data_IF_132750899909
#
_entry.id   IF_132750899909
#
_cell.length_a   1.000
_cell.length_b   1.000
_cell.length_c   1.000
_cell.angle_alpha   90.00
_cell.angle_beta   90.00
_cell.angle_gamma   90.00
#
_symmetry.space_group_name_H-M   'P 1'
#
loop_
_entity.id
_entity.type
_entity.pdbx_description
1 polymer ?
#
# COMPACT_ATOMS: atom_id res chain seq x y z
N UNK A 1 -17.66 105.77 22.63
CA UNK A 1 -18.23 106.06 24.28
C UNK A 1 -19.59 104.97 24.13
N UNK A 2 -20.08 104.03 25.53
CA UNK A 2 -20.85 103.65 25.99
C UNK A 2 -20.52 102.10 25.37
N UNK A 3 -19.94 100.90 26.20
CA UNK A 3 -20.81 100.23 27.03
C UNK A 3 -21.36 99.16 26.95
N UNK A 4 -21.00 97.94 26.71
CA UNK A 4 -20.87 96.44 27.50
C UNK A 4 -22.53 95.91 27.59
N UNK A 5 -22.95 94.73 27.61
CA UNK A 5 -21.86 93.42 27.77
C UNK A 5 -23.08 92.68 27.62
N UNK A 6 -22.50 91.44 27.65
CA UNK A 6 -23.33 89.75 27.92
C UNK A 6 -24.95 89.20 27.20
N UNK A 7 -24.46 87.97 26.79
CA UNK A 7 -24.96 86.79 27.11
C UNK A 7 -24.43 85.46 26.68
N UNK A 8 -24.49 84.37 27.54
CA UNK A 8 -23.96 83.21 26.86
C UNK A 8 -25.21 82.23 26.37
N UNK A 9 -24.66 81.61 25.30
CA UNK A 9 -26.12 80.22 25.38
C UNK A 9 -24.61 78.70 25.07
N UNK A 10 -24.90 77.85 25.78
CA UNK A 10 -24.19 76.80 26.32
C UNK A 10 -24.02 75.82 24.72
N UNK A 11 -22.80 75.50 24.87
CA UNK A 11 -22.23 73.86 24.16
C UNK A 11 -23.07 73.16 24.76
N UNK A 12 -23.48 72.00 23.67
CA UNK A 12 -24.23 70.92 23.98
C UNK A 12 -23.46 69.54 23.18
N UNK A 13 -22.43 68.93 23.69
CA UNK A 13 -21.67 68.16 22.90
C UNK A 13 -22.36 67.13 23.12
N UNK A 14 -23.05 66.32 22.38
CA UNK A 14 -23.60 64.86 22.39
C UNK A 14 -22.80 63.72 23.04
N UNK A 15 -22.63 62.87 23.97
CA UNK A 15 -21.46 61.83 24.41
C UNK A 15 -22.56 60.58 23.54
N UNK A 16 -21.63 59.86 22.57
CA UNK A 16 -21.98 58.82 21.65
C UNK A 16 -21.53 57.88 22.64
N UNK A 17 -22.61 57.32 23.25
CA UNK A 17 -22.67 56.06 24.41
C UNK A 17 -21.86 54.81 23.46
N UNK A 18 -20.77 55.00 23.48
CA UNK A 18 -20.28 53.19 22.80
C UNK A 18 -20.62 52.65 23.58
N UNK A 19 -22.02 51.68 23.46
CA UNK A 19 -21.73 50.16 24.65
C UNK A 19 -21.10 49.42 24.26
N UNK A 20 -20.18 48.42 24.83
CA UNK A 20 -19.53 47.53 24.43
C UNK A 20 -20.04 46.37 24.57
N UNK A 21 -20.66 45.97 23.11
CA UNK A 21 -21.47 44.67 23.14
C UNK A 21 -20.20 43.41 23.20
N UNK A 22 -20.77 42.75 24.88
CA UNK A 22 -20.26 41.73 25.02
C UNK A 22 -20.00 40.57 23.83
N UNK A 23 -18.69 40.44 24.01
CA UNK A 23 -18.81 39.64 22.03
C UNK A 23 -17.35 38.24 22.82
N UNK A 24 -17.80 38.03 24.60
CA UNK A 24 -17.01 36.82 25.05
C UNK A 24 -17.48 35.72 24.84
N UNK A 25 -18.96 35.11 24.54
CA UNK A 25 -19.64 33.99 24.71
C UNK A 25 -19.23 32.92 23.78
N UNK A 26 -18.86 33.34 22.70
CA UNK A 26 -18.08 32.41 21.91
C UNK A 26 -16.51 31.87 21.86
N UNK A 27 -16.25 32.49 22.74
CA UNK A 27 -14.58 31.86 23.46
C UNK A 27 -14.82 31.02 24.83
N UNK A 28 -15.57 31.25 25.41
CA UNK A 28 -16.35 30.33 26.82
C UNK A 28 -16.94 28.67 25.83
N UNK A 29 -17.99 29.11 25.32
CA UNK A 29 -18.43 27.88 24.32
C UNK A 29 -17.33 27.02 24.00
N UNK A 30 -16.28 27.46 23.01
CA UNK A 30 -15.54 26.79 22.73
C UNK A 30 -14.26 26.28 23.61
N UNK A 31 -14.12 26.80 24.56
CA UNK A 31 -13.27 26.41 26.04
C UNK A 31 -13.70 25.38 26.47
N UNK A 32 -15.14 25.42 27.05
CA UNK A 32 -16.16 24.06 27.57
C UNK A 32 -15.88 22.87 26.94
N UNK A 33 -15.69 23.15 25.27
CA UNK A 33 -16.59 22.01 24.09
C UNK A 33 -15.23 21.15 24.17
N UNK A 34 -13.95 22.68 23.91
CA UNK A 34 -12.19 21.47 24.29
C UNK A 34 -12.19 20.68 25.05
N UNK A 35 -12.62 21.04 26.58
CA UNK A 35 -12.22 20.44 27.66
C UNK A 35 -13.05 18.96 28.16
N UNK A 36 -14.34 19.41 27.27
CA UNK A 36 -15.30 18.16 27.03
C UNK A 36 -14.81 16.80 26.54
N UNK A 37 -13.97 17.30 25.09
CA UNK A 37 -13.30 16.53 24.19
C UNK A 37 -12.39 16.02 24.97
N UNK A 38 -11.65 16.88 25.56
CA UNK A 38 -10.21 16.47 26.21
C UNK A 38 -10.76 15.17 27.40
N UNK A 39 -11.50 15.29 27.80
CA UNK A 39 -12.39 14.26 28.91
C UNK A 39 -13.20 13.00 28.03
N UNK A 40 -13.51 13.21 26.92
CA UNK A 40 -14.02 11.95 26.64
C UNK A 40 -12.74 11.59 25.63
N UNK A 41 -11.48 12.02 25.38
CA UNK A 41 -10.45 11.00 24.62
C UNK A 41 -9.47 10.32 26.34
N UNK A 42 -9.71 10.35 27.41
CA UNK A 42 -9.04 9.90 28.35
C UNK A 42 -10.28 9.21 28.67
N UNK A 43 -11.57 8.83 28.81
CA UNK A 43 -12.27 8.64 29.24
C UNK A 43 -11.97 6.76 28.30
N UNK A 44 -12.39 7.30 27.36
CA UNK A 44 -12.19 5.95 25.77
C UNK A 44 -10.84 5.41 25.58
N UNK A 45 -9.53 5.94 26.55
CA UNK A 45 -8.17 5.66 26.34
C UNK A 45 -8.13 4.45 27.18
N UNK A 46 -9.00 4.84 28.80
CA UNK A 46 -9.17 4.11 30.03
C UNK A 46 -10.40 2.94 29.85
N UNK A 47 -11.33 2.84 28.80
CA UNK A 47 -11.98 1.98 28.40
C UNK A 47 -11.65 0.97 27.37
N UNK A 48 -10.20 1.40 26.99
CA UNK A 48 -9.30 0.51 26.01
C UNK A 48 -8.38 -0.31 26.74
N UNK A 49 -8.04 0.40 27.83
CA UNK A 49 -6.71 -0.15 28.57
C UNK A 49 -7.62 -1.21 29.43
N UNK A 50 -9.04 -0.94 29.76
CA UNK A 50 -9.90 -2.00 30.79
C UNK A 50 -10.14 -3.14 30.20
N UNK A 51 -10.99 -2.83 28.21
CA UNK A 51 -11.35 -4.03 27.74
C UNK A 51 -9.72 -4.57 27.29
N UNK A 52 -9.14 -4.32 27.02
CA UNK A 52 -7.28 -5.49 26.78
C UNK A 52 -7.57 -5.90 27.81
N UNK A 53 -7.03 -5.44 29.56
CA UNK A 53 -6.88 -6.23 30.49
C UNK A 53 -7.92 -7.52 30.49
N UNK A 54 -9.38 -7.17 30.47
CA UNK A 54 -10.60 -8.28 30.60
C UNK A 54 -10.43 -8.91 29.47
N UNK A 55 -9.62 -8.89 27.92
CA UNK A 55 -9.50 -9.86 27.20
C UNK A 55 -7.99 -10.50 27.47
N UNK A 56 -7.29 -9.75 27.79
CA UNK A 56 -6.47 -10.94 28.45
C UNK A 56 -6.57 -11.67 29.56
N UNK A 57 -7.02 -11.11 30.66
CA UNK A 57 -7.57 -12.12 31.68
C UNK A 57 -8.29 -13.44 30.92
N UNK A 58 -9.26 -13.10 30.31
CA UNK A 58 -10.26 -14.15 29.31
C UNK A 58 -9.48 -15.20 28.58
N UNK A 59 -8.37 -14.24 28.24
CA UNK A 59 -7.31 -15.57 27.06
C UNK A 59 -6.96 -16.36 28.14
N UNK A 60 -6.25 -16.11 29.56
CA UNK A 60 -5.56 -16.75 30.28
C UNK A 60 -6.26 -17.59 30.62
N UNK A 61 -7.60 -17.75 31.29
CA UNK A 61 -8.54 -18.59 32.02
C UNK A 61 -8.84 -19.81 30.40
N UNK A 62 -9.41 -19.07 29.56
CA UNK A 62 -9.16 -20.06 28.55
C UNK A 62 -8.42 -21.04 27.98
N UNK A 63 -6.81 -20.34 28.03
CA UNK A 63 -5.70 -21.09 28.16
C UNK A 63 -5.27 -22.07 29.53
N UNK A 64 -6.03 -21.76 30.62
CA UNK A 64 -5.81 -22.32 31.58
C UNK A 64 -6.70 -23.43 31.76
N UNK A 65 -8.00 -23.50 31.04
CA UNK A 65 -9.04 -24.49 31.16
C UNK A 65 -8.57 -25.88 29.88
N UNK A 66 -8.39 -25.42 28.90
CA UNK A 66 -7.85 -26.31 27.58
C UNK A 66 -6.60 -26.96 27.85
N UNK A 67 -5.87 -27.21 29.02
CA UNK A 67 -4.91 -27.89 29.63
C UNK A 67 -3.35 -26.82 28.60
N UNK A 68 -3.76 -25.61 28.04
CA UNK A 68 -2.66 -25.34 27.39
C UNK A 68 -1.59 -24.25 28.19
N UNK A 69 -1.08 -24.91 28.96
CA UNK A 69 -0.69 -24.16 30.21
C UNK A 69 1.15 -24.17 29.86
N UNK A 70 1.56 -22.92 28.94
CA UNK A 70 2.70 -22.99 28.20
C UNK A 70 2.75 -22.02 27.38
N UNK A 71 3.27 -21.30 26.64
CA UNK A 71 4.00 -20.62 25.28
C UNK A 71 3.82 -21.67 24.78
N UNK A 72 3.01 -22.56 23.71
CA UNK A 72 2.58 -23.31 22.68
C UNK A 72 2.73 -22.51 21.99
N UNK A 73 3.88 -23.05 21.40
CA UNK A 73 5.25 -22.81 19.71
C UNK A 73 4.01 -23.85 18.87
N UNK A 74 3.05 -24.39 19.60
CA UNK A 74 2.38 -25.77 18.69
C UNK A 74 0.74 -25.31 18.64
N UNK A 75 0.29 -23.86 18.33
CA UNK A 75 -0.56 -24.40 17.84
C UNK A 75 -0.93 -24.38 16.42
N UNK A 76 -1.36 -25.74 15.72
CA UNK A 76 -1.11 -26.00 14.67
C UNK A 76 -2.03 -24.66 13.47
N UNK A 77 -2.68 -23.39 14.12
CA UNK A 77 -3.13 -22.46 13.10
C UNK A 77 -2.56 -20.95 13.65
N UNK A 78 -1.51 -21.16 14.39
CA UNK A 78 -0.92 -20.04 14.51
C UNK A 78 0.18 -19.55 13.68
N UNK A 79 0.58 -18.43 12.39
CA UNK A 79 1.18 -18.92 11.98
C UNK A 79 2.57 -18.18 12.20
N UNK A 80 3.84 -19.54 11.65
CA UNK A 80 4.83 -19.23 12.26
C UNK A 80 5.11 -17.44 11.64
N UNK A 81 5.07 -17.13 11.09
CA UNK A 81 4.98 -15.43 10.73
C UNK A 81 4.30 -14.64 11.23
N UNK A 82 4.51 -13.65 11.55
CA UNK A 82 2.62 -12.80 11.35
C UNK A 82 2.72 -12.10 10.23
N UNK A 83 2.99 -12.43 9.11
CA UNK A 83 3.33 -11.78 7.98
C UNK A 83 1.52 -11.86 7.50
N UNK A 84 1.07 -10.82 7.25
CA UNK A 84 -0.68 -10.19 6.89
C UNK A 84 -0.48 -9.63 5.22
N UNK A 85 0.09 -9.17 4.89
CA UNK A 85 0.31 -8.37 3.68
C UNK A 85 1.45 -7.78 2.95
N UNK A 86 1.57 -8.12 1.82
CA UNK A 86 2.53 -7.00 0.81
C UNK A 86 2.35 -5.63 0.44
N UNK A 87 3.42 -5.03 0.58
CA UNK A 87 3.69 -3.65 -0.01
C UNK A 87 4.88 -3.70 -1.04
N UNK A 88 4.80 -2.96 -2.18
CA UNK A 88 5.88 -2.38 -2.76
C UNK A 88 6.31 -0.85 -2.36
N UNK A 89 7.14 -1.43 -1.54
CA UNK A 89 7.82 -0.08 -1.06
C UNK A 89 8.43 1.17 -1.61
N UNK A 90 7.46 2.19 -0.83
CA UNK A 90 7.70 3.96 -1.43
C UNK A 90 9.07 4.39 -2.06
N UNK A 91 10.58 3.62 -1.68
CA UNK A 91 11.63 3.76 -2.14
C UNK A 91 12.07 2.93 -3.81
N UNK A 92 10.92 2.17 -4.24
CA UNK A 92 11.15 1.17 -5.38
C UNK A 92 11.18 2.67 -6.11
N UNK A 93 12.57 2.29 -7.23
CA UNK A 93 12.86 3.46 -8.26
C UNK A 93 13.66 2.31 -9.22
N UNK A 94 13.73 3.36 -10.41
CA UNK A 94 14.59 3.20 -11.43
C UNK A 94 15.75 3.29 -11.27
N UNK A 95 16.57 2.65 -12.16
CA UNK A 95 18.79 2.61 -11.39
C UNK A 95 18.92 3.23 -12.65
N UNK A 96 19.75 3.97 -12.31
CA UNK A 96 20.95 4.94 -13.59
C UNK A 96 22.20 4.76 -13.12
N UNK A 97 22.68 3.22 -13.67
CA UNK A 97 24.34 3.58 -13.06
C UNK A 97 25.08 4.07 -14.01
N UNK A 98 25.22 3.74 -15.34
CA UNK A 98 26.51 4.19 -16.23
C UNK A 98 25.91 5.87 -16.10
N UNK A 99 24.88 6.54 -16.13
CA UNK A 99 24.69 7.77 -16.35
C UNK A 99 24.55 8.18 -18.21
N UNK A 100 24.34 7.48 -18.48
CA UNK A 100 23.64 7.74 -19.89
C UNK A 100 22.53 7.65 -19.92
N UNK A 101 21.41 8.80 -21.10
CA UNK A 101 20.04 8.69 -21.51
C UNK A 101 19.19 7.11 -21.16
N UNK A 102 18.76 6.58 -19.93
CA UNK A 102 17.93 6.02 -19.89
C UNK A 102 18.06 5.29 -18.28
N UNK A 103 17.29 4.14 -17.94
CA UNK A 103 17.39 3.53 -17.00
C UNK A 103 17.45 2.25 -17.58
N UNK A 104 19.51 1.44 -16.94
CA UNK A 104 19.75 0.67 -17.21
C UNK A 104 18.79 -0.77 -15.90
N UNK A 105 17.81 -0.44 -15.02
CA UNK A 105 17.57 -0.89 -14.21
C UNK A 105 16.36 -0.98 -13.25
N UNK A 106 15.94 -1.79 -12.17
CA UNK A 106 15.02 -1.36 -11.36
C UNK A 106 15.63 -1.65 -9.59
N UNK A 107 15.21 -0.49 -9.01
CA UNK A 107 15.31 -1.05 -7.74
C UNK A 107 13.76 -1.17 -7.09
N UNK A 108 13.28 -2.49 -6.51
CA UNK A 108 12.20 -3.06 -6.01
C UNK A 108 12.68 -2.87 -4.61
N UNK A 109 11.67 -2.72 -3.57
CA UNK A 109 11.46 -2.96 -2.37
C UNK A 109 10.68 -3.24 -1.74
N UNK A 110 10.27 -4.27 -1.26
CA UNK A 110 9.47 -5.18 -0.75
C UNK A 110 9.27 -5.05 0.93
N UNK A 111 8.06 -4.56 1.17
CA UNK A 111 7.46 -4.33 2.52
C UNK A 111 6.51 -5.75 3.00
N UNK A 112 6.89 -6.62 3.86
CA UNK A 112 6.09 -7.22 4.55
C UNK A 112 5.61 -6.72 5.51
N UNK A 113 4.18 -6.82 6.49
CA UNK A 113 3.60 -6.19 6.66
C UNK A 113 2.48 -7.18 7.96
N UNK A 114 2.97 -6.65 9.36
CA UNK A 114 1.59 -7.67 10.14
C UNK A 114 0.66 -7.12 9.88
N UNK A 115 -0.68 -7.44 10.97
CA UNK A 115 -1.64 -7.00 11.13
C UNK A 115 -1.78 -5.88 11.65
N UNK A 116 -0.64 -5.31 12.43
CA UNK A 116 -0.68 -3.89 12.94
C UNK A 116 0.22 -2.46 11.38
N UNK A 117 0.14 -2.88 10.21
CA UNK A 117 0.89 -2.94 9.25
C UNK A 117 2.92 -2.09 9.88
N UNK A 118 3.00 -3.36 10.39
CA UNK A 118 4.61 -3.06 11.00
C UNK A 118 5.33 -3.77 10.01
N UNK A 119 6.54 -3.69 9.63
CA UNK A 119 7.18 -4.39 9.05
C UNK A 119 7.89 -5.35 9.92
N UNK A 120 7.92 -6.83 8.83
CA UNK A 120 7.84 -8.01 9.63
C UNK A 120 9.58 -8.50 8.17
N UNK A 121 10.69 -8.96 9.30
CA UNK A 121 11.22 -9.54 8.55
C UNK A 121 11.23 -11.29 8.28
N UNK A 122 10.38 -11.72 7.54
CA UNK A 122 10.09 -13.35 7.45
C UNK A 122 10.69 -14.04 6.02
N UNK A 123 11.46 -15.42 6.76
CA UNK A 123 11.82 -16.13 5.35
C UNK A 123 11.24 -16.20 4.73
N UNK A 124 11.19 -16.35 3.17
CA UNK A 124 10.50 -16.31 1.85
C UNK A 124 11.28 -16.69 0.96
N UNK A 125 10.85 -16.53 -0.35
CA UNK A 125 10.59 -16.29 -1.61
C UNK A 125 10.37 -15.40 -2.43
N UNK A 126 10.71 -14.82 -2.98
CA UNK A 126 9.81 -13.58 -3.99
C UNK A 126 9.92 -13.74 -5.51
N UNK A 127 9.13 -13.25 -6.26
CA UNK A 127 9.39 -13.35 -7.56
C UNK A 127 8.56 -12.21 -8.09
N UNK A 128 9.34 -11.26 -8.97
CA UNK A 128 9.10 -10.02 -9.51
C UNK A 128 9.39 -10.03 -10.78
N UNK A 129 7.80 -9.78 -11.32
CA UNK A 129 7.24 -9.49 -12.53
C UNK A 129 6.94 -8.18 -12.95
N UNK A 130 7.87 -7.88 -13.75
CA UNK A 130 7.56 -6.79 -14.40
C UNK A 130 6.68 -6.26 -15.84
N UNK A 131 6.32 -5.93 -16.16
CA UNK A 131 5.63 -5.47 -17.02
C UNK A 131 5.41 -4.45 -17.73
N UNK A 132 5.32 -4.04 -19.09
CA UNK A 132 5.36 -2.65 -19.73
C UNK A 132 3.61 -2.19 -19.92
N UNK A 133 3.41 -1.28 -19.95
CA UNK A 133 2.25 -0.88 -20.10
C UNK A 133 1.66 0.36 -21.47
N UNK A 134 1.55 -0.15 -22.83
CA UNK A 134 1.72 0.91 -23.14
C UNK A 134 0.74 1.90 -23.50
N UNK A 135 0.89 2.99 -24.87
CA UNK A 135 -0.34 4.01 -24.53
C UNK A 135 -1.68 3.23 -24.72
N UNK A 136 -1.89 2.20 -25.39
CA UNK A 136 -2.98 1.81 -25.74
C UNK A 136 -3.42 0.41 -24.68
N UNK A 137 -3.04 0.56 -23.67
CA UNK A 137 -2.98 -0.33 -21.65
C UNK A 137 -2.90 -1.61 -22.49
N UNK A 138 -2.23 -1.94 -23.46
CA UNK A 138 -1.60 -3.22 -24.01
C UNK A 138 -0.55 -3.63 -22.91
N UNK A 139 -0.37 -4.91 -21.98
CA UNK A 139 0.77 -5.15 -21.07
C UNK A 139 1.59 -5.98 -21.77
N UNK A 140 2.84 -5.78 -22.16
CA UNK A 140 3.96 -6.45 -22.18
C UNK A 140 4.70 -7.03 -21.55
N UNK A 141 5.67 -8.23 -21.19
CA UNK A 141 6.39 -8.92 -20.15
C UNK A 141 7.82 -8.32 -20.46
N UNK A 142 8.65 -7.33 -19.89
CA UNK A 142 9.73 -6.73 -19.51
C UNK A 142 10.69 -7.59 -19.14
N UNK A 143 10.65 -8.39 -17.92
CA UNK A 143 11.57 -9.62 -17.11
C UNK A 143 10.64 -9.91 -15.92
N UNK A 144 11.52 -10.88 -15.69
CA UNK A 144 10.66 -11.93 -14.02
C UNK A 144 11.78 -12.28 -13.73
N UNK A 145 12.38 -12.21 -12.37
CA UNK A 145 13.43 -12.51 -11.44
C UNK A 145 12.81 -13.13 -9.93
N UNK A 146 13.44 -14.22 -9.72
CA UNK A 146 12.84 -15.01 -8.63
C UNK A 146 13.80 -15.17 -7.83
N UNK A 147 13.66 -14.70 -6.66
CA UNK A 147 14.70 -14.31 -5.36
C UNK A 147 15.01 -16.06 -4.60
N UNK A 148 15.32 -16.40 -3.81
CA UNK A 148 15.08 -17.54 -2.99
C UNK A 148 15.56 -16.78 -1.78
N UNK A 149 15.24 -17.69 -0.72
CA UNK A 149 15.11 -17.23 0.98
C UNK A 149 16.49 -16.76 0.78
N UNK A 150 17.71 -17.09 0.58
CA UNK A 150 19.05 -16.66 1.37
C UNK A 150 19.79 -15.59 0.93
N UNK A 151 19.01 -15.16 -0.60
CA UNK A 151 19.48 -13.68 -1.11
C UNK A 151 18.33 -12.54 -0.85
N UNK A 152 17.13 -13.16 -0.45
CA UNK A 152 16.05 -12.15 0.51
C UNK A 152 16.61 -11.77 1.62
N UNK A 153 16.90 -13.01 2.43
CA UNK A 153 17.34 -12.86 3.71
C UNK A 153 18.67 -11.22 3.53
N UNK A 154 19.32 -11.84 2.98
CA UNK A 154 20.96 -10.81 2.47
C UNK A 154 20.10 -9.67 2.01
N UNK A 155 19.79 -9.46 1.28
CA UNK A 155 18.58 -7.97 0.64
C UNK A 155 18.02 -7.10 2.11
N UNK A 156 17.84 -7.86 2.98
CA UNK A 156 17.11 -7.02 3.93
C UNK A 156 17.62 -5.61 4.15
N UNK A 157 17.64 -4.42 4.56
CA UNK A 157 18.21 -3.39 4.95
C UNK A 157 16.69 -2.91 5.77
N UNK A 158 17.42 -1.90 7.03
CA UNK A 158 16.83 -1.55 8.23
C UNK A 158 17.25 -0.17 8.38
N UNK A 159 16.66 1.40 7.95
CA UNK A 159 17.50 2.10 8.11
C UNK A 159 16.76 3.20 7.93
N UNK A 160 17.34 4.52 7.73
CA UNK A 160 16.07 5.91 8.16
C UNK A 160 15.49 6.39 7.21
N UNK A 161 16.23 5.73 5.31
CA UNK A 161 15.53 6.27 4.72
C UNK A 161 15.09 4.82 3.27
N UNK A 162 15.09 3.76 4.20
CA UNK A 162 14.31 2.70 3.74
C UNK A 162 14.49 1.07 4.64
N UNK A 163 13.67 0.71 4.60
CA UNK A 163 13.13 -0.59 5.36
C UNK A 163 12.50 -1.43 4.53
N UNK A 164 12.91 -2.53 4.63
CA UNK A 164 12.31 -3.62 3.92
C UNK A 164 13.39 -4.45 2.74
N UNK A 165 12.74 -5.29 2.04
CA UNK A 165 13.75 -6.26 1.12
C UNK A 165 14.19 -5.18 0.37
N UNK A 166 15.35 -4.95 -0.05
CA UNK A 166 15.82 -3.69 -1.18
C UNK A 166 16.92 -5.19 -2.23
N UNK A 167 15.54 -4.68 -3.51
CA UNK A 167 15.93 -6.02 -4.60
C UNK A 167 16.45 -4.99 -5.83
N UNK A 168 17.53 -5.21 -6.06
CA UNK A 168 18.47 -4.01 -7.36
C UNK A 168 19.02 -5.51 -9.01
N UNK A 169 17.91 -5.20 -9.71
CA UNK A 169 17.75 -6.15 -11.07
C UNK A 169 17.65 -5.43 -12.41
N UNK A 170 19.03 -5.58 -13.19
CA UNK A 170 18.39 -5.05 -14.56
C UNK A 170 17.97 -5.51 -15.67
N UNK A 171 17.15 -4.91 -16.52
CA UNK A 171 16.38 -4.78 -17.38
C UNK A 171 16.68 -6.04 -18.56
N UNK A 172 15.74 -7.34 -18.24
CA UNK A 172 16.31 -8.50 -18.88
C UNK A 172 15.85 -7.87 -20.61
N UNK A 173 14.53 -7.41 -21.08
CA UNK A 173 13.75 -6.89 -22.11
C UNK A 173 13.99 -5.36 -21.79
N UNK A 174 14.65 -4.29 -22.97
CA UNK A 174 14.73 -2.94 -22.82
C UNK A 174 13.39 -2.30 -22.86
N UNK A 175 12.56 -1.46 -21.78
CA UNK A 175 10.98 -1.35 -22.08
C UNK A 175 11.25 0.06 -22.93
N UNK A 176 10.15 0.06 -24.00
CA UNK A 176 9.59 1.20 -24.96
C UNK A 176 9.41 2.54 -24.45
N UNK A 177 8.24 1.71 -23.28
CA UNK A 177 6.99 3.13 -22.61
C UNK A 177 7.73 3.08 -21.47
N UNK A 178 7.19 4.58 -20.95
CA UNK A 178 7.16 5.17 -20.02
C UNK A 178 7.17 4.35 -18.41
N UNK A 179 5.84 3.94 -18.83
CA UNK A 179 5.00 3.08 -17.66
C UNK A 179 5.27 1.57 -17.56
N UNK A 180 5.75 1.21 -16.74
CA UNK A 180 5.45 -0.04 -15.77
C UNK A 180 4.62 -0.36 -14.54
N UNK A 181 4.42 -1.79 -14.87
CA UNK A 181 3.59 -2.42 -14.03
C UNK A 181 4.65 -3.19 -12.98
N UNK A 182 4.79 -3.82 -12.15
CA UNK A 182 5.32 -4.40 -10.82
C UNK A 182 4.45 -5.46 -10.43
N UNK A 183 4.82 -6.60 -10.18
CA UNK A 183 4.25 -7.65 -9.59
C UNK A 183 5.17 -8.49 -8.90
N UNK A 184 5.22 -8.27 -7.68
CA UNK A 184 5.62 -8.60 -6.99
C UNK A 184 5.05 -9.86 -5.70
N UNK A 185 5.45 -11.17 -6.19
CA UNK A 185 4.46 -12.54 -5.14
C UNK A 185 6.07 -12.65 -4.26
N UNK A 186 5.54 -12.99 -3.09
CA UNK A 186 6.25 -13.06 -1.58
C UNK A 186 5.38 -14.69 -0.51
N UNK A 187 6.32 -15.81 -1.03
CA UNK A 187 6.13 -17.10 -0.79
C UNK A 187 6.46 -17.31 0.52
N UNK A 188 6.07 -17.48 1.84
CA UNK A 188 6.74 -17.40 2.81
C UNK A 188 7.08 -19.50 3.31
N UNK A 189 7.55 -19.92 3.86
CA UNK A 189 8.52 -21.19 4.25
C UNK A 189 6.86 -22.20 4.79
N UNK A 190 5.92 -21.22 5.19
CA UNK A 190 4.99 -21.75 5.50
C UNK A 190 3.64 -22.09 4.34
N UNK A 191 4.14 -21.99 3.22
CA UNK A 191 3.43 -22.13 1.96
C UNK A 191 2.44 -20.71 1.55
N UNK A 192 2.21 -19.85 2.40
CA UNK A 192 1.48 -18.50 2.19
C UNK A 192 2.35 -17.93 1.26
N UNK A 193 1.49 -17.41 0.51
CA UNK A 193 2.11 -16.30 -0.82
C UNK A 193 0.96 -14.77 -0.38
N UNK A 194 1.60 -13.62 -0.84
CA UNK A 194 1.49 -12.83 -1.12
C UNK A 194 1.52 -12.07 -2.18
N UNK A 195 0.79 -10.99 -2.74
CA UNK A 195 0.80 -10.30 -3.76
C UNK A 195 0.76 -8.86 -3.49
N UNK A 196 1.42 -8.13 -4.66
CA UNK A 196 1.37 -6.37 -4.20
C UNK A 196 1.70 -5.80 -6.40
N UNK A 197 1.19 -5.04 -6.54
CA UNK A 197 1.13 -4.27 -7.37
C UNK A 197 1.52 -2.72 -7.37
N UNK A 198 2.54 -2.66 -8.56
CA UNK A 198 2.45 -1.35 -8.55
C UNK A 198 3.05 -0.70 -9.14
N UNK A 199 2.57 0.47 -9.84
CA UNK A 199 2.79 1.22 -11.18
C UNK A 199 4.41 1.81 -10.80
N UNK A 200 4.78 2.14 -11.98
CA UNK A 200 6.73 3.31 -11.94
C UNK A 200 6.40 3.76 -12.99
N UNK A 201 7.03 4.54 -13.24
CA UNK A 201 7.36 5.82 -14.26
C UNK A 201 8.89 5.72 -14.51
N UNK A 202 9.27 5.42 -15.59
CA UNK A 202 10.93 5.44 -15.63
C UNK A 202 10.99 6.14 -17.25
N UNK A 203 12.19 6.15 -17.81
CA UNK A 203 12.93 6.94 -18.47
C UNK A 203 13.37 5.75 -19.76
N UNK A 204 12.85 4.80 -20.48
CA UNK A 204 13.27 4.33 -21.29
C UNK A 204 14.56 4.85 -21.96
N UNK A 205 15.29 4.06 -22.22
CA UNK A 205 16.42 4.47 -22.97
C UNK A 205 16.51 4.95 -24.84
N UNK A 206 17.33 6.10 -24.79
CA UNK A 206 16.24 6.82 -26.33
C UNK A 206 17.07 5.63 -27.00
N UNK A 207 16.30 5.09 -27.93
CA UNK A 207 16.85 4.18 -29.21
C UNK A 207 17.13 5.90 -29.52
N UNK A 208 18.57 6.18 -29.49
CA UNK A 208 18.77 7.25 -31.04
C UNK A 208 19.10 6.55 -32.12
N UNK A 209 17.52 6.39 -32.58
CA UNK A 209 17.84 6.32 -34.30
C UNK A 209 18.92 7.15 -34.82
N UNK A 210 19.72 5.95 -35.22
CA UNK A 210 20.96 6.48 -36.04
C UNK A 210 20.47 7.22 -37.36
N UNK A 211 19.65 8.13 -37.39
CA UNK A 211 19.95 8.70 -38.66
C UNK A 211 21.02 9.08 -38.81
N UNK A 212 21.52 8.18 -39.38
CA UNK A 212 22.59 8.12 -40.39
C UNK A 212 22.61 9.97 -40.75
N UNK A 213 23.45 10.74 -40.84
CA UNK A 213 23.76 11.75 -41.50
C UNK A 213 24.01 11.56 -43.18
N UNK A 214 23.70 10.54 -43.53
CA UNK A 214 24.01 9.77 -44.91
C UNK A 214 22.82 10.49 -45.55
N UNK A 215 23.07 11.08 -46.95
CA UNK A 215 24.07 11.34 -48.13
C UNK A 215 23.67 12.55 -48.74
N UNK A 216 24.68 13.84 -48.43
CA UNK A 216 24.72 14.84 -49.49
C UNK A 216 24.93 14.08 -51.40
N UNK A 217 23.83 13.23 -51.49
CA UNK A 217 23.88 12.35 -52.80
C UNK A 217 23.57 14.16 -54.16
N UNK A 218 24.70 14.99 -54.34
CA UNK A 218 24.59 15.56 -55.37
C UNK A 218 23.79 14.90 -56.52
N UNK A 219 23.03 15.57 -57.28
CA UNK A 219 22.97 14.73 -58.70
C UNK A 219 24.16 15.10 -59.72
N UNK A 220 24.93 14.06 -59.94
CA UNK A 220 25.20 14.23 -61.03
C UNK A 220 24.77 13.49 -62.65
N UNK A 221 24.68 14.60 -63.48
CA UNK A 221 24.07 14.35 -64.53
C UNK A 221 24.60 12.95 -65.30
N UNK A 222 23.61 12.31 -65.91
CA UNK A 222 23.47 11.40 -67.09
C UNK A 222 24.78 10.94 -67.99
N UNK A 223 25.21 9.82 -67.94
CA UNK A 223 25.14 9.12 -69.52
C UNK A 223 24.29 7.83 -69.49
N UNK A 224 23.82 7.71 -70.82
CA UNK A 224 22.98 6.26 -70.98
C UNK A 224 24.46 5.46 -71.91
N UNK A 225 24.43 4.28 -70.88
CA UNK A 225 25.15 3.07 -71.43
C UNK A 225 23.57 2.08 -72.44
N UNK A 226 23.92 1.39 -73.48
CA UNK A 226 22.49 0.59 -74.41
C UNK A 226 23.29 -0.67 -74.24
N UNK A 227 22.64 -1.97 -74.17
CA UNK A 227 22.62 -3.00 -74.42
C UNK A 227 23.35 -3.63 -73.53
N UNK A 228 23.00 -5.05 -73.19
CA UNK A 228 21.98 -6.31 -74.28
C UNK A 228 22.06 -7.05 -72.87
N UNK A 229 21.30 -7.81 -72.85
CA UNK A 229 20.98 -9.45 -72.85
C UNK A 229 20.63 -10.10 -72.07
N UNK A 230 19.18 -10.81 -71.36
CA UNK A 230 19.13 -11.47 -70.80
C UNK A 230 19.00 -12.82 -71.83
N UNK A 231 18.23 -14.12 -71.23
CA UNK A 231 18.15 -15.05 -69.66
C UNK A 231 19.42 -16.22 -69.51
N UNK A 232 19.17 -16.91 -68.94
CA UNK A 232 17.77 -17.86 -68.26
C UNK A 232 17.26 -18.38 -67.05
N UNK A 233 15.83 -18.62 -66.61
CA UNK A 233 15.69 -19.02 -65.50
C UNK A 233 16.04 -20.59 -65.16
N UNK A 234 16.27 -20.63 -63.29
CA UNK A 234 16.36 -21.81 -62.47
C UNK A 234 15.92 -20.80 -61.07
N UNK A 235 14.81 -21.37 -60.47
CA UNK A 235 14.43 -22.03 -60.31
C UNK A 235 13.42 -21.99 -58.92
N UNK A 236 12.45 -22.66 -58.84
CA UNK A 236 10.91 -22.24 -57.88
C UNK A 236 11.74 -23.37 -56.24
N UNK A 237 11.68 -22.85 -55.17
CA UNK A 237 11.56 -23.78 -54.01
C UNK A 237 11.31 -22.44 -53.02
N UNK A 238 9.52 -23.07 -53.00
CA UNK A 238 8.22 -22.57 -52.21
C UNK A 238 9.11 -23.96 -50.96
N UNK A 239 9.72 -23.21 -50.23
CA UNK A 239 10.09 -24.03 -48.94
C UNK A 239 9.08 -23.46 -47.87
N UNK A 240 7.62 -24.40 -47.77
CA UNK A 240 6.63 -24.45 -47.15
C UNK A 240 7.10 -24.99 -45.22
N UNK A 241 6.65 -23.68 -44.98
CA UNK A 241 6.82 -24.24 -43.25
C UNK A 241 5.43 -24.32 -42.43
N UNK A 242 5.91 -25.80 -41.99
CA UNK A 242 4.05 -26.35 -41.57
C UNK A 242 3.77 -25.55 -40.26
N UNK A 243 2.16 -24.90 -40.93
CA UNK A 243 1.32 -24.68 -40.31
C UNK A 243 0.98 -25.80 -39.48
N UNK A 244 0.81 -24.61 -37.84
CA UNK A 244 0.66 -25.78 -36.34
C UNK A 244 -0.94 -25.85 -36.39
N UNK A 245 -1.58 -27.26 -36.18
CA UNK A 245 -2.53 -27.72 -36.59
C UNK A 245 -3.34 -26.73 -34.93
N UNK A 246 -4.88 -26.19 -35.29
CA UNK A 246 -5.75 -26.27 -34.24
C UNK A 246 -5.82 -27.05 -32.94
N UNK A 247 -5.21 -26.68 -32.03
CA UNK A 247 -5.28 -27.10 -30.31
C UNK A 247 -6.94 -27.39 -30.42
N UNK A 248 -7.79 -28.29 -30.43
CA UNK A 248 -9.13 -28.35 -29.80
C UNK A 248 -9.22 -27.74 -28.83
N UNK A 249 -10.28 -27.11 -28.35
CA UNK A 249 -10.91 -26.83 -27.27
C UNK A 249 -10.58 -27.69 -26.35
N UNK A 250 -10.41 -27.45 -24.71
CA UNK A 250 -10.48 -28.47 -23.97
C UNK A 250 -11.86 -29.07 -23.51
N UNK A 251 -12.16 -30.12 -23.08
CA UNK A 251 -13.92 -30.41 -23.07
C UNK A 251 -14.01 -29.94 -21.95
N UNK A 252 -15.79 -29.48 -21.58
CA UNK A 252 -15.92 -28.83 -20.56
C UNK A 252 -15.72 -29.58 -19.25
N UNK A 253 -15.04 -29.19 -18.29
CA UNK A 253 -14.92 -29.89 -16.57
C UNK A 253 -16.58 -30.05 -16.32
N UNK A 254 -16.84 -30.64 -15.63
CA UNK A 254 -17.87 -31.38 -15.09
C UNK A 254 -18.11 -30.91 -14.01
N UNK A 255 -19.81 -29.94 -13.89
CA UNK A 255 -20.04 -28.88 -12.89
C UNK A 255 -19.47 -29.61 -11.49
N UNK A 256 -18.63 -29.13 -10.59
CA UNK A 256 -18.83 -29.34 -9.21
C UNK A 256 -20.09 -29.63 -8.67
N UNK A 257 -20.81 -30.16 -8.56
CA UNK A 257 -22.05 -30.20 -7.41
C UNK A 257 -21.70 -30.25 -6.14
N UNK A 258 -22.34 -28.73 -5.59
CA UNK A 258 -22.66 -28.60 -4.83
C UNK A 258 -23.20 -29.23 -4.08
N UNK A 259 -22.45 -30.02 -2.97
CA UNK A 259 -23.12 -30.32 -1.92
C UNK A 259 -24.03 -29.45 -0.81
N UNK A 260 -25.35 -29.99 -0.74
CA UNK A 260 -26.27 -28.67 0.05
C UNK A 260 -25.29 -28.57 1.30
N UNK A 261 -25.04 -27.07 1.94
CA UNK A 261 -24.68 -27.11 3.42
C UNK A 261 -25.51 -27.22 4.39
N UNK A 262 -25.36 -27.92 5.06
CA UNK A 262 -26.54 -28.19 6.29
C UNK A 262 -26.74 -26.93 6.79
N UNK A 263 -27.77 -25.94 6.67
CA UNK A 263 -28.59 -24.45 7.27
C UNK A 263 -29.11 -25.45 9.00
N UNK A 264 -27.67 -25.48 9.71
CA UNK A 264 -28.01 -25.44 10.94
C UNK A 264 -27.63 -23.94 11.42
N UNK A 265 -28.69 -23.29 11.57
CA UNK A 265 -28.48 -21.96 12.25
C UNK A 265 -28.69 -21.98 13.61
N UNK A 266 -27.16 -21.14 13.54
CA UNK A 266 -26.71 -21.41 15.22
C UNK A 266 -27.26 -20.27 15.75
N UNK A 267 -28.53 -20.68 16.78
CA UNK A 267 -29.33 -19.74 17.45
C UNK A 267 -28.40 -19.19 17.99
N UNK A 268 -28.16 -18.08 18.22
CA UNK A 268 -27.40 -16.85 18.89
C UNK A 268 -27.86 -17.12 20.74
N UNK A 269 -26.86 -17.08 21.27
CA UNK A 269 -27.09 -17.65 22.78
C UNK A 269 -27.95 -16.39 23.51
N UNK A 270 -29.23 -16.50 24.00
CA UNK A 270 -29.57 -15.68 24.72
C UNK A 270 -28.74 -14.71 25.77
N UNK A 271 -28.70 -13.42 26.09
CA UNK A 271 -28.18 -12.66 27.08
C UNK A 271 -28.22 -13.33 28.00
N UNK A 272 -27.20 -13.43 28.66
CA UNK A 272 -27.30 -14.13 30.36
C UNK A 272 -27.67 -12.33 31.00
N UNK A 273 -28.39 -12.40 31.85
CA UNK A 273 -28.76 -11.84 32.65
C UNK A 273 -27.72 -11.10 33.71
N UNK A 274 -27.04 -10.31 33.45
CA UNK A 274 -25.91 -9.50 34.83
C UNK A 274 -26.83 -9.67 35.96
N UNK A 275 -26.27 -10.19 36.91
CA UNK A 275 -26.92 -10.14 38.14
C UNK A 275 -26.30 -8.74 38.87
N UNK A 276 -27.63 -7.66 39.60
CA UNK A 276 -27.45 -6.55 39.81
C UNK A 276 -26.56 -6.55 40.87
N UNK A 277 -25.37 -4.95 41.13
CA UNK A 277 -24.49 -4.80 42.12
C UNK A 277 -25.31 -5.10 43.27
N UNK A 278 -24.77 -6.11 44.14
CA UNK A 278 -25.08 -5.89 45.76
C UNK A 278 -24.72 -4.73 46.33
N UNK A 279 -25.70 -4.10 47.19
CA UNK A 279 -25.69 -2.58 47.89
C UNK A 279 -24.60 -2.53 49.07
N UNK A 280 -23.99 -1.42 49.11
CA UNK A 280 -22.78 -1.46 49.99
C UNK A 280 -23.25 -1.96 51.38
N UNK A 281 -22.32 -2.46 51.91
CA UNK A 281 -22.30 -3.14 53.42
C UNK A 281 -21.88 -2.14 54.20
N UNK A 282 -22.97 -2.04 55.21
CA UNK A 282 -23.51 -0.92 56.40
C UNK A 282 -22.09 -1.68 57.46
N UNK A 283 -20.90 -0.92 57.47
CA UNK A 283 -19.67 -0.60 58.57
C UNK A 283 -20.81 -0.89 59.64
N UNK A 284 -20.79 -1.70 60.22
CA UNK A 284 -20.87 -1.67 61.86
C UNK A 284 -19.54 -1.44 63.01
N UNK A 285 -19.86 0.21 63.27
CA UNK A 285 -18.92 0.72 64.14
C UNK A 285 -19.40 -0.38 65.45
N UNK A 286 -18.39 -0.88 65.83
CA UNK A 286 -18.00 -1.59 67.20
C UNK A 286 -17.52 -0.38 68.62
N UNK A 287 -18.32 -0.20 69.43
CA UNK A 287 -18.19 0.69 70.30
C UNK A 287 -18.06 -0.33 71.42
N UNK A 288 -16.54 -0.70 71.80
CA UNK A 288 -15.91 -1.32 72.56
C UNK A 288 -14.24 -1.25 72.20
N UNK A 289 -13.76 -0.50 72.44
CA UNK A 289 -11.74 0.20 72.62
C UNK A 289 -11.86 1.85 73.75
N UNK A 290 -11.92 1.39 74.56
CA UNK A 290 -11.83 2.17 76.22
C UNK A 290 -10.81 1.61 76.65
#
# INVERSE_FOLDING_TARGET
MRFRPFICLSLALAPVVFLPACRSSGKDKLETTIRARDQRIYDLQNDVDKLAGYNLALQTEVRATRGLAGPSTNDPFTPLYPVRSLVVGRSTTAVDDDRLPGDEGLQVVLEPRDSDGRLVRAPACATIMVMEVDSQGLKSPVGTWDFNAEQLRASWKQGLLTSGYVLTVGWQTIPRSSRIKILASFTLEDGRRFEAEKDLSIKPPVEQSMSLPGSLSAPLPLTPVPGSVSPPAVGSGKESLPVPSPIAPPAPLPDPKLSPVPSKFIELPKPMAVPAPAGPAAMLLDPRLN
#
